data_IF_053031352373
#
_entry.id   IF_053031352373
#
_cell.length_a   1.000
_cell.length_b   1.000
_cell.length_c   1.000
_cell.angle_alpha   90.00
_cell.angle_beta   90.00
_cell.angle_gamma   90.00
#
_symmetry.space_group_name_H-M   'P 1'
#
loop_
_entity.id
_entity.type
_entity.pdbx_description
1 polymer ?
#
# COMPACT_ATOMS: atom_id res chain seq x y z
N UNK A 1 44.06 -13.33 5.34
CA UNK A 1 43.08 -13.16 6.31
C UNK A 1 41.71 -13.49 5.16
N UNK A 2 41.72 -14.35 4.30
CA UNK A 2 40.40 -13.89 3.71
C UNK A 2 39.28 -14.88 4.49
N UNK A 3 38.42 -13.90 4.86
CA UNK A 3 36.82 -14.04 5.37
C UNK A 3 36.57 -15.53 4.20
N UNK A 4 36.11 -16.42 4.54
CA UNK A 4 35.42 -17.53 4.08
C UNK A 4 33.90 -17.30 5.12
N UNK A 5 33.16 -16.14 4.40
CA UNK A 5 31.93 -16.51 4.38
C UNK A 5 31.60 -17.99 3.84
N UNK A 6 30.63 -18.36 4.77
CA UNK A 6 30.35 -19.96 4.28
C UNK A 6 29.32 -19.47 2.95
N UNK A 7 29.19 -20.59 2.21
CA UNK A 7 28.47 -21.03 1.21
C UNK A 7 27.38 -20.98 1.27
N UNK A 8 26.75 -20.84 2.57
CA UNK A 8 25.21 -21.37 2.82
C UNK A 8 24.78 -20.13 3.27
N UNK A 9 25.31 -18.95 3.94
CA UNK A 9 25.21 -17.37 4.30
C UNK A 9 24.81 -16.31 2.63
N UNK A 10 25.64 -17.25 1.64
CA UNK A 10 24.99 -16.52 0.32
C UNK A 10 24.27 -17.14 -0.32
N UNK A 11 23.90 -18.00 -0.68
CA UNK A 11 22.41 -18.63 -0.62
C UNK A 11 21.46 -18.22 -0.04
N UNK A 12 21.54 -18.31 1.42
CA UNK A 12 20.60 -17.87 2.02
C UNK A 12 20.26 -16.01 1.48
N UNK A 13 21.18 -15.35 1.05
CA UNK A 13 21.06 -13.96 1.13
C UNK A 13 20.71 -14.21 -0.65
N UNK A 14 20.31 -14.69 -1.72
CA UNK A 14 19.79 -15.09 -3.12
C UNK A 14 18.65 -15.76 -2.90
N UNK A 15 17.82 -16.20 -1.83
CA UNK A 15 16.20 -16.40 -1.82
C UNK A 15 16.08 -15.05 -1.23
N UNK A 16 15.31 -14.95 -2.17
CA UNK A 16 14.38 -13.84 -2.17
C UNK A 16 13.25 -13.88 -1.02
N UNK A 17 13.70 -13.52 0.38
CA UNK A 17 12.76 -13.87 1.57
C UNK A 17 12.13 -12.29 1.88
N UNK A 18 10.86 -13.04 1.26
CA UNK A 18 9.94 -12.07 1.41
C UNK A 18 8.93 -12.27 2.65
N UNK A 19 9.70 -13.07 3.38
CA UNK A 19 9.89 -12.90 4.91
C UNK A 19 10.17 -11.65 5.19
N UNK A 20 9.02 -10.76 6.28
CA UNK A 20 9.26 -9.66 6.84
C UNK A 20 10.56 -9.88 8.00
N UNK A 21 11.17 -9.10 8.04
CA UNK A 21 11.69 -9.11 9.17
C UNK A 21 11.04 -8.45 10.36
N UNK A 22 10.69 -8.96 11.91
CA UNK A 22 10.46 -7.68 12.78
C UNK A 22 11.41 -7.49 13.18
N UNK A 23 11.61 -5.75 12.94
CA UNK A 23 12.48 -5.04 13.96
C UNK A 23 12.24 -4.43 15.22
N UNK A 24 12.60 -5.06 16.32
CA UNK A 24 12.31 -3.97 17.66
C UNK A 24 12.49 -2.38 17.33
N UNK A 25 11.01 -1.80 16.98
CA UNK A 25 11.14 -0.53 17.08
C UNK A 25 9.43 -0.73 17.50
N UNK A 26 9.03 0.69 18.11
CA UNK A 26 7.87 0.72 18.70
C UNK A 26 6.90 0.75 17.71
N UNK A 27 6.93 1.22 16.35
CA UNK A 27 5.41 1.06 15.26
C UNK A 27 5.62 -0.34 14.87
N UNK A 28 6.71 -0.91 14.88
CA UNK A 28 6.82 -2.49 14.50
C UNK A 28 5.35 -3.28 15.93
N UNK A 29 5.79 -2.92 16.98
CA UNK A 29 4.87 -3.48 18.28
C UNK A 29 3.76 -3.51 18.26
N UNK A 30 3.31 -2.13 18.16
CA UNK A 30 2.05 -1.63 18.21
C UNK A 30 0.80 -2.56 17.30
N UNK A 31 -0.64 -2.74 17.61
CA UNK A 31 -1.59 -3.71 17.27
C UNK A 31 -1.36 -3.48 15.26
N UNK A 32 -1.77 -4.42 14.83
CA UNK A 32 -1.53 -4.59 13.23
C UNK A 32 -2.97 -3.93 12.87
N UNK A 33 -4.02 -3.79 13.76
CA UNK A 33 -5.29 -3.81 13.61
C UNK A 33 -6.00 -2.04 13.47
N UNK A 34 -4.81 -1.35 14.44
CA UNK A 34 -5.03 0.07 14.66
C UNK A 34 -4.13 0.23 13.44
N UNK A 35 -2.60 0.06 13.46
CA UNK A 35 -1.91 1.08 12.25
C UNK A 35 -2.90 0.64 10.96
N UNK A 36 -3.78 -0.09 10.78
CA UNK A 36 -4.64 -0.85 9.21
C UNK A 36 -5.46 0.24 9.45
N UNK A 37 -6.05 -0.04 9.80
CA UNK A 37 -7.32 1.31 9.82
C UNK A 37 -6.86 2.73 9.92
N UNK A 38 -6.12 3.11 10.92
CA UNK A 38 -5.37 4.47 11.06
C UNK A 38 -4.77 4.67 9.48
N UNK A 39 -4.04 4.11 8.98
CA UNK A 39 -3.21 4.50 7.32
C UNK A 39 -4.46 4.49 6.00
N UNK A 40 -5.47 3.09 6.41
CA UNK A 40 -6.77 3.17 5.58
C UNK A 40 -7.38 4.44 5.55
N UNK A 41 -7.65 4.82 6.51
CA UNK A 41 -8.54 5.74 6.85
C UNK A 41 -8.00 7.16 6.66
N UNK A 42 -6.76 7.88 6.22
CA UNK A 42 -6.00 8.42 5.87
C UNK A 42 -6.35 8.12 3.90
N UNK A 43 -5.98 7.08 3.52
CA UNK A 43 -6.06 6.67 2.41
C UNK A 43 -6.79 7.08 1.80
N UNK A 44 -8.74 7.10 2.43
CA UNK A 44 -9.86 7.50 2.05
C UNK A 44 -9.87 9.16 2.10
N UNK A 45 -9.40 9.54 3.26
CA UNK A 45 -9.34 10.96 3.22
C UNK A 45 -8.45 11.62 2.17
N UNK A 46 -7.16 11.45 1.76
CA UNK A 46 -6.65 11.74 0.56
C UNK A 46 -7.60 12.00 -0.50
N UNK A 47 -8.63 11.11 -0.91
CA UNK A 47 -9.36 11.01 -2.26
C UNK A 47 -10.36 11.98 -2.22
N UNK A 48 -10.38 12.63 -1.22
CA UNK A 48 -11.73 13.08 -0.89
C UNK A 48 -11.66 15.12 -0.74
N UNK A 49 -9.90 15.10 -0.53
CA UNK A 49 -9.72 16.63 -0.34
C UNK A 49 -8.42 16.86 -1.48
N UNK A 50 -8.62 17.94 -2.17
CA UNK A 50 -7.89 18.40 -3.40
C UNK A 50 -6.89 19.90 -3.01
N UNK A 51 -7.76 20.28 -1.71
CA UNK A 51 -6.56 21.29 -0.97
C UNK A 51 -5.34 21.34 -0.80
N UNK A 52 -4.24 21.75 -1.13
CA UNK A 52 -2.77 21.35 -1.22
C UNK A 52 -2.17 21.64 -0.03
N UNK A 53 -2.74 22.36 1.03
CA UNK A 53 -2.22 22.84 2.69
C UNK A 53 -2.62 21.19 3.65
N UNK A 54 -3.94 20.60 3.21
CA UNK A 54 -4.39 20.14 4.19
C UNK A 54 -3.94 18.26 3.80
N UNK A 55 -3.16 18.44 2.35
CA UNK A 55 -2.26 17.16 1.47
C UNK A 55 -1.17 17.36 2.42
N UNK A 56 -0.73 18.65 2.58
CA UNK A 56 0.96 18.31 3.17
C UNK A 56 0.86 18.15 4.88
N UNK A 57 -0.22 18.95 5.73
CA UNK A 57 0.03 18.45 6.48
C UNK A 57 -0.35 16.86 7.08
N UNK A 58 -1.00 15.82 6.14
CA UNK A 58 -1.10 14.19 6.14
C UNK A 58 0.25 14.15 5.42
N UNK A 59 1.02 14.83 4.54
CA UNK A 59 2.16 14.47 4.30
C UNK A 59 3.26 14.13 5.61
N UNK A 60 2.70 15.44 6.22
CA UNK A 60 4.36 15.43 7.39
C UNK A 60 3.38 14.59 8.48
N UNK A 61 2.85 14.00 9.07
CA UNK A 61 2.37 13.61 9.40
C UNK A 61 2.37 11.70 9.32
N UNK A 62 2.70 11.22 7.94
CA UNK A 62 2.91 10.13 7.28
C UNK A 62 4.62 9.83 7.52
N UNK A 63 4.74 10.78 6.76
CA UNK A 63 6.89 11.01 6.77
C UNK A 63 7.38 10.95 8.68
N UNK A 64 6.41 11.59 9.58
CA UNK A 64 6.66 11.58 10.85
C UNK A 64 6.65 10.29 11.32
N UNK A 65 5.97 9.49 11.32
CA UNK A 65 5.67 7.61 11.62
C UNK A 65 7.08 7.27 10.70
N UNK A 66 6.85 7.19 9.52
CA UNK A 66 8.06 6.56 8.59
C UNK A 66 9.20 6.96 9.34
N UNK A 67 9.52 8.03 10.04
CA UNK A 67 10.84 8.40 10.63
C UNK A 67 11.25 8.01 12.25
N UNK A 68 9.88 8.01 12.72
CA UNK A 68 9.73 6.76 13.96
C UNK A 68 10.06 5.43 13.42
N UNK A 69 9.55 4.99 12.40
CA UNK A 69 10.03 3.69 11.94
C UNK A 69 11.11 3.42 12.07
N UNK A 70 11.98 3.93 11.95
CA UNK A 70 13.49 3.80 11.45
C UNK A 70 13.51 3.53 10.00
N UNK A 71 12.79 2.80 9.17
CA UNK A 71 13.36 2.59 7.91
C UNK A 71 12.70 3.65 6.85
N UNK A 72 13.63 4.50 7.00
CA UNK A 72 13.39 5.62 5.93
C UNK A 72 13.73 5.45 4.50
N UNK A 73 14.93 4.32 4.58
CA UNK A 73 15.84 4.21 3.23
C UNK A 73 14.64 3.75 2.77
N UNK A 74 13.38 2.66 3.28
CA UNK A 74 12.93 1.54 1.95
C UNK A 74 11.66 3.12 1.36
N UNK A 75 11.15 3.80 2.27
CA UNK A 75 10.57 4.78 2.40
C UNK A 75 10.48 5.78 0.93
N UNK A 76 11.60 6.29 0.99
CA UNK A 76 12.22 6.51 -0.20
C UNK A 76 12.18 6.26 -1.10
N UNK A 77 12.99 4.82 -1.15
CA UNK A 77 13.05 4.06 -2.52
C UNK A 77 11.61 4.29 -3.54
N UNK A 78 10.40 3.82 -2.44
CA UNK A 78 9.36 3.94 -3.26
C UNK A 78 8.45 5.43 -3.24
N UNK A 79 8.93 6.43 -2.53
CA UNK A 79 8.77 8.04 -3.20
C UNK A 79 9.44 8.00 -4.73
N UNK A 80 10.64 7.64 -4.57
CA UNK A 80 11.56 7.72 -5.99
C UNK A 80 10.78 6.90 -6.78
N UNK A 81 10.27 6.04 -6.93
CA UNK A 81 9.38 5.12 -7.89
C UNK A 81 8.25 5.96 -8.10
N UNK A 82 7.69 6.65 -7.24
CA UNK A 82 5.84 7.45 -7.73
C UNK A 82 6.31 9.11 -8.56
N UNK A 83 8.03 9.37 -8.15
CA UNK A 83 8.39 10.62 -8.94
C UNK A 83 8.40 10.21 -10.45
N UNK A 84 8.68 8.90 -10.72
CA UNK A 84 8.60 8.80 -12.71
C UNK A 84 7.13 8.67 -12.75
N UNK A 85 6.81 7.56 -12.23
CA UNK A 85 4.82 7.98 -12.24
C UNK A 85 4.10 9.47 -12.06
N UNK A 86 4.70 10.07 -11.25
CA UNK A 86 3.92 11.29 -11.06
C UNK A 86 4.11 12.50 -11.79
N UNK A 87 5.86 12.23 -13.19
CA UNK A 87 5.93 12.63 -14.08
C UNK A 87 5.30 12.47 -15.30
N UNK A 88 4.49 11.47 -15.71
CA UNK A 88 4.09 10.58 -16.08
C UNK A 88 2.41 11.07 -16.17
N UNK A 89 2.18 11.43 -15.12
CA UNK A 89 0.72 11.83 -14.60
C UNK A 89 0.88 13.45 -14.97
N UNK A 90 1.37 14.22 -14.76
CA UNK A 90 1.77 15.71 -15.00
C UNK A 90 2.23 16.22 -16.21
N UNK A 91 3.03 15.40 -17.13
CA UNK A 91 2.64 15.26 -18.81
C UNK A 91 1.52 14.93 -19.47
N UNK A 92 0.70 14.09 -18.95
CA UNK A 92 -0.56 13.83 -19.41
C UNK A 92 -1.29 14.76 -19.14
N UNK A 93 -1.51 15.07 -17.89
CA UNK A 93 -2.70 16.55 -17.60
C UNK A 93 -2.29 17.42 -18.02
N UNK A 94 -0.88 17.79 -18.44
CA UNK A 94 -0.49 19.34 -19.03
C UNK A 94 -0.95 19.20 -20.70
N UNK A 95 -1.03 17.72 -21.11
CA UNK A 95 -1.27 17.51 -22.70
C UNK A 95 -2.84 17.72 -22.62
N UNK A 96 -3.43 16.99 -21.91
CA UNK A 96 -5.01 16.61 -22.13
C UNK A 96 -5.91 17.50 -22.02
N UNK A 97 -5.38 18.68 -20.75
CA UNK A 97 -6.54 19.32 -20.08
C UNK A 97 -6.49 21.14 -20.36
N UNK A 98 -7.48 20.80 -21.18
CA UNK A 98 -7.64 22.40 -22.08
C UNK A 98 -8.51 23.45 -21.25
N UNK A 99 -9.10 23.11 -20.39
CA UNK A 99 -10.05 24.05 -19.78
C UNK A 99 -9.95 25.53 -18.96
N UNK A 100 -8.64 25.68 -19.43
CA UNK A 100 -8.11 27.08 -17.98
C UNK A 100 -8.07 28.12 -18.68
N UNK A 101 -8.73 29.38 -18.06
CA UNK A 101 -8.77 31.33 -18.73
C UNK A 101 -7.29 31.48 -18.98
N UNK A 102 -6.28 31.21 -18.29
CA UNK A 102 -4.75 31.99 -17.70
C UNK A 102 -3.66 30.69 -18.73
N UNK A 103 -3.65 31.17 -20.48
CA UNK A 103 -2.96 30.66 -20.83
C UNK A 103 -1.57 31.31 -20.88
N UNK A 104 -0.82 30.28 -20.57
CA UNK A 104 0.54 30.72 -20.49
C UNK A 104 1.44 30.41 -21.73
N UNK A 105 1.38 29.21 -22.32
CA UNK A 105 1.90 29.13 -23.74
C UNK A 105 0.93 28.51 -24.56
N UNK A 106 0.71 28.73 -25.84
CA UNK A 106 -0.05 28.65 -26.97
C UNK A 106 0.79 27.78 -28.11
N UNK A 107 0.53 26.73 -28.45
CA UNK A 107 1.43 25.60 -29.48
C UNK A 107 0.65 26.15 -30.80
N UNK A 108 1.27 26.04 -31.70
CA UNK A 108 0.27 26.19 -32.81
C UNK A 108 0.31 24.91 -33.91
N UNK A 109 0.38 24.17 -33.08
CA UNK A 109 0.06 22.64 -33.73
C UNK A 109 -1.79 22.38 -33.13
N UNK A 110 -2.48 22.43 -34.53
CA UNK A 110 -3.78 21.90 -34.03
C UNK A 110 -3.73 20.45 -33.99
N UNK A 111 -4.15 19.82 -33.15
CA UNK A 111 -4.38 18.28 -33.11
C UNK A 111 -5.95 17.87 -33.49
N UNK A 112 -6.45 17.03 -34.56
CA UNK A 112 -7.77 16.88 -35.31
C UNK A 112 -8.50 16.55 -33.72
N UNK A 113 -9.47 16.91 -33.16
CA UNK A 113 -9.85 16.09 -31.73
C UNK A 113 -9.93 17.30 -30.44
N UNK A 114 -8.37 17.82 -30.39
CA UNK A 114 -8.02 18.65 -29.25
C UNK A 114 -7.78 19.79 -29.78
N UNK A 115 -7.87 20.74 -30.06
CA UNK A 115 -8.03 21.57 -30.44
C UNK A 115 -6.40 21.72 -30.63
N UNK A 116 -5.45 23.27 -30.12
CA UNK A 116 -4.52 24.18 -30.00
C UNK A 116 -4.23 23.64 -28.49
N UNK A 117 -2.88 22.93 -28.46
CA UNK A 117 -2.69 22.73 -27.02
C UNK A 117 -1.99 23.92 -26.20
N UNK A 118 -3.00 24.32 -25.08
CA UNK A 118 -3.22 25.81 -24.62
C UNK A 118 -2.30 24.89 -22.91
N UNK A 119 -1.27 25.12 -22.53
CA UNK A 119 -0.59 25.20 -21.49
C UNK A 119 -1.12 26.47 -20.17
N UNK A 120 -1.89 26.29 -19.30
CA UNK A 120 -2.86 26.96 -18.50
C UNK A 120 -2.30 26.89 -16.85
N UNK A 121 -2.13 27.75 -16.35
CA UNK A 121 -1.46 28.16 -14.97
C UNK A 121 -2.44 26.44 -14.46
N UNK A 122 -3.89 26.93 -14.52
CA UNK A 122 -4.25 26.07 -14.08
C UNK A 122 -4.68 24.42 -13.79
N UNK A 123 -4.03 24.04 -15.13
CA UNK A 123 -3.65 22.81 -15.38
C UNK A 123 -2.40 22.45 -14.76
N UNK A 124 -1.47 23.30 -14.76
CA UNK A 124 -0.32 22.95 -13.92
C UNK A 124 -0.43 22.92 -12.45
N UNK A 125 -1.21 23.59 -11.86
CA UNK A 125 -1.52 23.30 -10.38
C UNK A 125 -2.57 22.35 -9.90
N UNK A 126 -3.25 22.33 -10.92
CA UNK A 126 -3.91 20.63 -10.96
C UNK A 126 -3.08 19.27 -11.19
N UNK A 127 -2.66 19.65 -11.80
CA UNK A 127 -1.46 18.34 -12.20
C UNK A 127 -0.54 18.32 -11.01
N UNK A 128 -0.18 19.54 -10.23
CA UNK A 128 0.98 19.32 -9.07
C UNK A 128 0.22 18.44 -7.97
N UNK A 129 -1.03 19.12 -7.74
CA UNK A 129 -1.97 18.85 -7.11
C UNK A 129 -2.04 16.75 -7.20
N UNK A 130 -2.63 16.75 -8.01
CA UNK A 130 -2.66 15.52 -8.21
C UNK A 130 -1.53 13.93 -8.41
N UNK A 131 -0.28 15.04 -8.84
CA UNK A 131 0.79 14.15 -8.29
C UNK A 131 1.38 14.36 -6.83
N UNK A 132 1.00 15.19 -5.82
CA UNK A 132 1.00 15.03 -5.03
C UNK A 132 0.24 14.07 -4.14
N UNK A 133 -1.12 13.50 -4.47
CA UNK A 133 -2.22 13.04 -4.05
C UNK A 133 -1.32 11.61 -4.20
N UNK A 134 -0.91 11.36 -5.35
CA UNK A 134 -0.20 10.26 -6.00
C UNK A 134 1.25 9.59 -4.93
N UNK A 135 1.62 10.50 -4.65
CA UNK A 135 3.21 10.58 -3.78
C UNK A 135 2.34 10.41 -2.19
N UNK A 136 1.62 10.69 -2.01
CA UNK A 136 0.75 10.41 -0.59
C UNK A 136 0.38 9.14 -0.61
N UNK A 137 -0.21 8.80 -1.09
CA UNK A 137 -1.07 7.14 -1.44
C UNK A 137 0.06 6.59 -1.42
N UNK A 138 1.17 6.62 -2.50
CA UNK A 138 1.97 5.36 -2.29
C UNK A 138 2.78 5.69 -0.89
N UNK A 139 3.18 6.83 0.21
CA UNK A 139 3.91 6.80 0.88
C UNK A 139 2.45 5.98 2.30
N UNK A 140 1.69 5.82 1.70
CA UNK A 140 0.78 5.11 2.78
C UNK A 140 1.01 3.69 2.22
N UNK A 141 0.49 3.29 1.30
CA UNK A 141 1.04 1.87 1.06
C UNK A 141 2.45 1.39 1.39
N UNK A 142 3.19 2.13 1.15
CA UNK A 142 4.61 2.10 1.70
C UNK A 142 4.67 1.31 3.51
N UNK A 143 4.21 2.37 3.55
CA UNK A 143 3.83 2.09 5.33
C UNK A 143 2.95 0.92 5.94
N UNK A 144 2.09 0.42 4.86
CA UNK A 144 0.79 -0.48 5.47
C UNK A 144 2.45 -1.60 5.27
N UNK A 145 3.16 -1.92 4.57
CA UNK A 145 3.68 -3.03 3.35
C UNK A 145 5.03 -2.96 4.75
N UNK A 146 5.35 -2.16 5.09
CA UNK A 146 6.96 -1.80 5.79
C UNK A 146 6.61 -2.08 7.45
N UNK A 147 5.36 -1.76 7.81
CA UNK A 147 5.04 -1.80 9.09
C UNK A 147 4.23 -3.00 9.61
N UNK A 148 3.45 -3.80 8.82
CA UNK A 148 2.21 -4.59 9.08
C UNK A 148 2.63 -5.94 8.06
N UNK A 149 2.94 -6.83 9.07
CA UNK A 149 2.75 -8.22 8.67
C UNK A 149 1.78 -8.57 7.47
N UNK A 150 2.59 -9.36 6.94
CA UNK A 150 1.14 -10.42 5.56
C UNK A 150 0.08 -10.93 6.36
N UNK A 151 0.72 -11.58 7.28
CA UNK A 151 0.16 -12.78 8.22
C UNK A 151 -0.59 -11.85 9.57
N UNK A 152 -0.26 -10.71 9.96
CA UNK A 152 -0.93 -10.10 10.69
C UNK A 152 -2.03 -9.52 10.00
N UNK A 153 -2.00 -9.02 8.67
CA UNK A 153 -3.15 -8.53 8.51
C UNK A 153 -3.84 -9.35 7.93
N UNK A 154 -3.67 -10.84 7.67
CA UNK A 154 -4.69 -11.76 7.55
C UNK A 154 -5.72 -12.11 9.27
N UNK A 155 -5.16 -11.74 9.75
CA UNK A 155 -5.95 -11.48 11.21
C UNK A 155 -6.47 -10.82 11.60
N UNK A 156 -6.61 -9.45 11.31
CA UNK A 156 -7.14 -8.50 10.76
C UNK A 156 -8.06 -8.71 10.14
N UNK A 157 -8.20 -9.01 9.25
CA UNK A 157 -9.34 -9.34 7.90
C UNK A 157 -10.32 -10.62 8.55
N UNK A 158 -9.98 -11.95 9.66
CA UNK A 158 -10.38 -12.65 10.39
C UNK A 158 -11.27 -11.70 11.81
N UNK A 159 -10.78 -10.93 12.12
CA UNK A 159 -11.78 -9.61 13.19
C UNK A 159 -12.36 -9.05 12.25
N UNK A 160 -12.31 -8.49 11.42
CA UNK A 160 -13.31 -7.82 10.53
C UNK A 160 -14.81 -8.53 10.23
N UNK A 161 -14.79 -9.67 10.82
CA UNK A 161 -16.03 -10.31 10.34
C UNK A 161 -15.77 -11.27 8.88
N UNK A 162 -14.94 -10.93 8.42
CA UNK A 162 -14.57 -11.76 7.05
C UNK A 162 -15.08 -13.29 7.09
N UNK A 163 -15.86 -13.86 6.47
CA UNK A 163 -16.31 -15.54 6.60
C UNK A 163 -15.00 -16.22 6.29
N UNK A 164 -15.21 -16.79 7.45
CA UNK A 164 -13.61 -17.79 8.20
C UNK A 164 -13.31 -18.43 6.74
N UNK A 165 -13.98 -19.11 5.91
CA UNK A 165 -13.85 -20.10 4.41
C UNK A 165 -12.61 -19.05 3.54
N UNK A 166 -13.17 -17.77 3.25
CA UNK A 166 -12.18 -16.86 2.50
C UNK A 166 -10.99 -16.65 3.57
N UNK A 167 -11.08 -16.11 4.80
CA UNK A 167 -9.79 -15.92 5.32
C UNK A 167 -9.21 -17.47 5.48
N UNK A 168 -9.56 -18.33 5.37
CA UNK A 168 -8.57 -19.54 5.32
C UNK A 168 -8.47 -19.68 3.68
N UNK A 169 -8.72 -19.70 2.82
CA UNK A 169 -8.19 -19.87 1.46
C UNK A 169 -7.24 -18.69 1.25
N UNK A 170 -6.83 -17.32 2.13
CA UNK A 170 -6.32 -16.54 1.82
C UNK A 170 -4.95 -17.16 2.50
N UNK A 171 -5.18 -17.14 3.90
CA UNK A 171 -4.01 -17.80 4.80
C UNK A 171 -3.21 -19.00 4.40
N UNK A 172 -3.85 -19.87 3.51
CA UNK A 172 -3.35 -21.10 3.02
C UNK A 172 -2.92 -20.56 1.33
N UNK A 173 -3.35 -19.68 0.61
CA UNK A 173 -2.39 -18.90 -0.34
C UNK A 173 -1.14 -18.39 -0.16
N UNK A 174 -0.96 -17.97 0.95
CA UNK A 174 -0.37 -16.74 1.39
C UNK A 174 1.05 -17.95 1.98
N UNK A 175 0.96 -18.95 2.50
CA UNK A 175 1.48 -19.75 2.63
C UNK A 175 2.25 -20.72 2.01
N UNK A 176 0.98 -21.18 0.56
CA UNK A 176 1.56 -21.73 -0.65
C UNK A 176 2.73 -20.55 -1.66
N UNK A 177 2.49 -19.65 -1.48
CA UNK A 177 3.24 -18.73 -2.53
C UNK A 177 4.17 -19.12 -2.33
N UNK A 178 5.15 -19.05 -1.19
CA UNK A 178 6.48 -19.27 -0.82
C UNK A 178 6.60 -20.91 -1.75
N UNK A 179 5.64 -21.30 -1.40
CA UNK A 179 6.50 -23.19 -1.94
C UNK A 179 6.30 -23.08 -3.32
N UNK A 180 4.86 -22.42 -3.96
CA UNK A 180 4.84 -22.26 -5.10
C UNK A 180 6.64 -21.75 -6.01
N UNK A 181 7.12 -20.75 -5.35
CA UNK A 181 7.78 -20.22 -6.04
C UNK A 181 9.06 -21.64 -6.19
N UNK A 182 9.48 -21.78 -4.78
CA UNK A 182 10.36 -23.19 -4.51
C UNK A 182 10.34 -24.08 -5.39
N UNK A 183 8.80 -24.49 -5.53
CA UNK A 183 8.73 -25.42 -6.64
C UNK A 183 9.01 -25.07 -7.97
N UNK A 184 8.19 -24.23 -8.07
CA UNK A 184 8.97 -23.23 -9.63
C UNK A 184 10.00 -23.26 -9.85
N UNK A 185 11.57 -23.00 -9.12
CA UNK A 185 12.79 -22.90 -9.13
C UNK A 185 13.53 -24.37 -9.82
N UNK A 186 12.95 -25.59 -8.55
CA UNK A 186 13.43 -26.58 -8.74
C UNK A 186 13.14 -27.78 -10.29
N UNK A 187 11.59 -27.11 -10.59
CA UNK A 187 11.19 -27.21 -12.20
C UNK A 187 11.73 -27.19 -12.90
N UNK A 188 12.41 -25.74 -12.97
CA UNK A 188 13.15 -24.84 -14.25
C UNK A 188 14.72 -25.28 -13.96
N UNK A 189 15.26 -25.97 -12.76
CA UNK A 189 16.08 -26.26 -13.08
C UNK A 189 16.62 -27.69 -13.45
N UNK A 190 15.38 -28.70 -13.40
CA UNK A 190 14.95 -30.13 -13.56
C UNK A 190 14.91 -29.81 -15.31
N UNK A 191 13.99 -28.60 -16.04
CA UNK A 191 13.96 -28.44 -17.44
C UNK A 191 15.14 -28.36 -17.68
N UNK A 192 16.30 -27.37 -17.43
CA UNK A 192 17.48 -26.46 -17.70
C UNK A 192 18.27 -28.32 -17.93
N UNK A 193 18.52 -29.32 -16.78
CA UNK A 193 18.83 -30.05 -16.79
C UNK A 193 18.85 -31.11 -17.75
N UNK A 194 17.05 -31.43 -18.65
CA UNK A 194 16.81 -31.93 -19.73
C UNK A 194 17.29 -31.01 -20.73
N UNK A 195 17.87 -30.04 -20.96
CA UNK A 195 18.25 -29.36 -21.87
C UNK A 195 17.49 -28.50 -22.77
N UNK A 196 16.23 -27.97 -21.54
CA UNK A 196 14.88 -26.90 -21.98
C UNK A 196 15.93 -25.28 -22.33
N UNK A 197 16.70 -24.83 -23.00
CA UNK A 197 16.94 -23.48 -22.92
C UNK A 197 15.74 -22.41 -22.93
N UNK A 198 15.80 -21.58 -21.53
CA UNK A 198 14.54 -21.20 -20.57
C UNK A 198 14.98 -19.39 -21.19
N UNK A 199 16.44 -19.15 -21.61
CA UNK A 199 16.40 -17.65 -21.41
C UNK A 199 17.54 -17.70 -23.02
N UNK A 200 17.43 -18.77 -24.02
CA UNK A 200 18.17 -18.48 -25.74
C UNK A 200 16.68 -17.78 -26.23
N UNK A 201 17.26 -17.08 -27.64
CA UNK A 201 16.20 -17.13 -28.07
C UNK A 201 15.65 -15.88 -28.11
N UNK A 202 14.15 -15.70 -29.19
CA UNK A 202 13.59 -14.65 -29.16
C UNK A 202 12.35 -14.41 -28.40
N UNK A 203 12.08 -12.85 -27.81
CA UNK A 203 10.85 -13.40 -26.82
C UNK A 203 9.94 -13.97 -26.78
N UNK A 204 9.40 -14.32 -28.02
CA UNK A 204 8.48 -15.29 -28.16
C UNK A 204 9.17 -16.85 -27.82
N UNK A 205 9.89 -17.32 -27.75
CA UNK A 205 10.36 -18.25 -28.09
C UNK A 205 11.02 -18.87 -26.20
N UNK A 206 11.18 -17.40 -25.60
CA UNK A 206 11.60 -17.55 -24.31
C UNK A 206 10.06 -17.89 -23.59
N UNK A 207 8.95 -17.33 -24.15
CA UNK A 207 7.46 -17.31 -23.15
C UNK A 207 7.09 -18.42 -23.53
N UNK A 208 7.07 -19.20 -24.81
CA UNK A 208 6.70 -20.93 -25.37
C UNK A 208 7.60 -21.71 -24.33
N UNK A 209 8.87 -21.83 -23.65
CA UNK A 209 9.44 -22.54 -22.88
C UNK A 209 9.23 -22.22 -21.64
N UNK A 210 8.79 -21.29 -21.31
CA UNK A 210 8.35 -20.50 -20.20
C UNK A 210 7.20 -21.59 -19.79
N UNK A 211 5.94 -21.70 -20.98
CA UNK A 211 4.68 -22.03 -20.14
C UNK A 211 4.76 -23.82 -20.40
N UNK A 212 6.18 -23.96 -20.75
CA UNK A 212 6.37 -25.67 -20.63
C UNK A 212 6.48 -26.00 -19.38
N UNK A 213 6.77 -24.96 -18.28
CA UNK A 213 7.01 -25.00 -16.60
C UNK A 213 5.43 -25.06 -16.03
N UNK A 214 4.68 -24.42 -16.52
CA UNK A 214 3.69 -24.14 -15.85
C UNK A 214 2.74 -25.84 -15.38
N UNK A 215 2.49 -26.76 -16.48
CA UNK A 215 1.78 -28.19 -16.54
C UNK A 215 2.46 -28.96 -15.48
N UNK A 216 3.78 -29.11 -15.09
CA UNK A 216 4.32 -29.51 -13.94
C UNK A 216 4.15 -28.71 -12.68
N UNK A 217 3.95 -27.73 -12.32
CA UNK A 217 3.82 -26.63 -11.37
C UNK A 217 2.56 -26.61 -11.58
N UNK A 218 1.32 -26.58 -12.02
CA UNK A 218 -0.37 -26.88 -12.11
C UNK A 218 -0.44 -28.53 -11.09
N UNK A 219 0.28 -29.31 -11.65
CA UNK A 219 0.45 -31.23 -11.31
C UNK A 219 0.41 -30.67 -9.73
N UNK A 220 1.52 -30.64 -9.91
CA UNK A 220 2.16 -30.17 -8.18
C UNK A 220 1.20 -29.50 -6.83
N UNK A 221 0.86 -28.38 -7.89
CA UNK A 221 -0.15 -27.57 -7.18
C UNK A 221 -1.86 -28.32 -6.81
N UNK A 222 -1.82 -28.86 -8.00
CA UNK A 222 -3.59 -29.87 -7.69
C UNK A 222 -3.17 -30.89 -6.73
N UNK A 223 -1.94 -31.73 -6.59
CA UNK A 223 -1.76 -32.68 -5.51
C UNK A 223 -1.81 -32.45 -4.14
N UNK A 224 -0.94 -31.13 -4.35
CA UNK A 224 -0.62 -30.26 -2.92
C UNK A 224 -2.21 -30.32 -2.27
N UNK A 225 -2.88 -29.61 -3.11
CA UNK A 225 -4.32 -29.01 -2.52
C UNK A 225 -5.15 -29.94 -2.11
N UNK A 226 -5.22 -31.32 -2.63
CA UNK A 226 -5.86 -32.51 -2.43
C UNK A 226 -5.04 -33.28 -1.16
N UNK A 227 -4.08 -33.06 -0.66
CA UNK A 227 -3.18 -33.59 0.20
C UNK A 227 -3.67 -32.44 1.66
N UNK A 228 -3.63 -31.52 1.33
CA UNK A 228 -4.14 -30.32 2.33
C UNK A 228 -5.59 -30.77 2.44
N UNK A 229 -6.51 -30.72 1.41
CA UNK A 229 -8.09 -30.99 1.99
C UNK A 229 -8.12 -32.80 2.41
N UNK A 230 -7.52 -33.71 2.22
CA UNK A 230 -7.40 -34.65 3.36
C UNK A 230 -6.72 -34.43 4.40
N UNK A 231 -6.07 -33.76 4.70
CA UNK A 231 -5.29 -33.42 6.00
C UNK A 231 -6.26 -32.77 6.93
N UNK A 232 -7.42 -31.86 6.25
CA UNK A 232 -8.20 -30.42 6.78
C UNK A 232 -9.45 -31.85 7.40
N UNK A 233 -10.12 -32.85 6.69
CA UNK A 233 -11.05 -33.85 6.50
C UNK A 233 -10.10 -34.78 7.91
N UNK A 234 -9.06 -35.26 8.14
CA UNK A 234 -8.98 -36.03 9.41
C UNK A 234 -8.94 -35.27 10.37
N UNK A 235 -8.56 -34.18 10.32
CA UNK A 235 -8.83 -32.97 11.63
C UNK A 235 -9.80 -32.61 11.86
N UNK A 236 -11.29 -33.18 10.99
CA UNK A 236 -12.42 -32.87 11.70
C UNK A 236 -12.98 -31.42 11.44
N UNK A 237 -12.24 -30.60 9.93
CA UNK A 237 -11.88 -29.32 10.30
C UNK A 237 -13.05 -28.70 9.67
N UNK A 238 -14.28 -29.53 9.32
CA UNK A 238 -15.73 -29.00 9.00
C UNK A 238 -17.25 -28.96 10.18
N UNK A 239 -16.85 -29.77 10.71
CA UNK A 239 -17.55 -30.30 11.55
C UNK A 239 -18.01 -29.25 12.68
N UNK A 240 -17.02 -28.57 13.11
CA UNK A 240 -17.74 -26.99 13.98
C UNK A 240 -18.23 -25.97 13.35
N UNK A 241 -19.21 -25.31 13.81
CA UNK A 241 -20.07 -24.19 13.56
C UNK A 241 -19.06 -22.97 14.68
N UNK A 242 -19.01 -23.38 15.56
CA UNK A 242 -18.23 -22.26 16.25
C UNK A 242 -16.25 -22.70 16.70
N UNK A 243 -15.64 -21.91 15.83
CA UNK A 243 -14.25 -21.57 15.55
C UNK A 243 -13.87 -21.30 16.78
N UNK A 244 -12.60 -21.72 17.52
CA UNK A 244 -11.62 -21.11 18.19
C UNK A 244 -10.65 -20.60 17.23
N UNK A 245 -9.49 -19.52 17.74
CA UNK A 245 -8.27 -19.08 17.16
C UNK A 245 -7.15 -18.86 18.19
N UNK A 246 -6.26 -19.81 17.77
CA UNK A 246 -4.82 -20.21 19.08
C UNK A 246 -3.98 -18.96 18.92
N UNK A 247 -3.72 -17.84 18.05
CA UNK A 247 -3.44 -16.81 17.91
C UNK A 247 -4.57 -15.64 17.98
N UNK A 248 -4.88 -14.75 18.83
CA UNK A 248 -6.15 -13.81 18.73
C UNK A 248 -5.27 -12.38 18.66
N UNK A 249 -5.31 -11.70 17.90
CA UNK A 249 -5.23 -10.21 18.21
C UNK A 249 -6.10 -9.55 19.31
N UNK A 250 -4.75 -9.60 20.16
CA UNK A 250 -5.90 -8.81 21.81
C UNK A 250 -5.58 -7.19 21.24
N UNK A 251 -6.38 -6.49 21.31
CA UNK A 251 -6.19 -4.99 21.42
C UNK A 251 -7.16 -4.31 22.54
N UNK A 252 -6.01 -3.51 23.18
CA UNK A 252 -5.91 -3.12 24.69
C UNK A 252 -6.64 -1.87 24.64
N UNK A 253 -6.96 -1.18 25.32
CA UNK A 253 -7.70 0.09 26.13
C UNK A 253 -7.50 0.96 25.38
N UNK A 254 -6.13 1.19 25.35
CA UNK A 254 -5.49 2.57 24.77
C UNK A 254 -5.78 1.87 23.26
N UNK A 255 -5.62 0.83 22.31
CA UNK A 255 -6.23 0.05 21.31
C UNK A 255 -7.43 0.28 20.64
N UNK A 256 -8.24 0.29 21.70
CA UNK A 256 -10.28 0.51 21.41
C UNK A 256 -10.26 2.03 21.34
N UNK A 257 -9.46 2.89 22.43
CA UNK A 257 -9.46 4.36 22.75
C UNK A 257 -8.84 5.17 21.17
N UNK A 258 -7.93 4.50 20.55
CA UNK A 258 -7.25 4.85 19.44
C UNK A 258 -8.58 4.72 18.01
N UNK A 259 -8.74 3.78 18.30
CA UNK A 259 -9.61 3.12 16.86
C UNK A 259 -11.12 4.61 17.27
N UNK A 260 -11.78 4.71 18.36
CA UNK A 260 -12.71 5.64 18.51
C UNK A 260 -12.30 6.89 18.58
N UNK A 261 -11.73 7.45 18.40
CA UNK A 261 -11.10 8.66 18.11
C UNK A 261 -10.54 8.51 16.58
N UNK A 262 -10.56 7.92 16.12
CA UNK A 262 -10.02 7.21 14.81
C UNK A 262 -11.04 7.62 13.69
N UNK A 263 -12.21 6.86 14.45
CA UNK A 263 -13.84 6.88 13.77
C UNK A 263 -14.39 7.82 13.95
N UNK A 264 -13.90 9.26 14.99
CA UNK A 264 -14.67 10.48 14.96
C UNK A 264 -13.98 11.43 14.31
N UNK A 265 -12.61 10.96 14.16
CA UNK A 265 -11.59 11.96 12.75
C UNK A 265 -12.57 11.95 11.21
N UNK A 266 -12.71 10.45 11.37
CA UNK A 266 -13.48 10.05 9.46
C UNK A 266 -14.35 10.82 9.56
N UNK A 267 -15.44 10.71 10.79
CA UNK A 267 -16.75 11.20 10.69
C UNK A 267 -16.41 12.99 10.53
N UNK A 268 -16.16 13.43 11.49
CA UNK A 268 -15.80 15.00 11.25
C UNK A 268 -14.72 15.23 10.06
N UNK A 269 -13.86 14.59 9.48
CA UNK A 269 -13.67 15.08 8.04
C UNK A 269 -14.67 14.81 7.32
N UNK A 270 -15.18 13.54 6.90
CA UNK A 270 -16.04 13.30 6.01
C UNK A 270 -17.63 14.67 5.90
N UNK A 271 -17.88 14.98 7.02
CA UNK A 271 -19.00 15.39 7.51
C UNK A 271 -18.71 17.34 7.03
N UNK A 272 -17.22 17.84 7.38
CA UNK A 272 -16.80 19.04 7.17
C UNK A 272 -16.54 19.48 5.87
N UNK A 273 -16.64 17.88 4.98
CA UNK A 273 -15.93 17.86 3.54
C UNK A 273 -17.26 18.56 2.99
N UNK A 274 -17.94 17.24 3.07
CA UNK A 274 -19.50 17.08 2.70
C UNK A 274 -20.61 18.49 2.45
N UNK A 275 -20.27 18.39 4.03
CA UNK A 275 -21.71 19.85 3.86
C UNK A 275 -21.06 21.49 4.30
N UNK A 276 -19.80 21.57 4.22
CA UNK A 276 -19.13 22.70 4.33
C UNK A 276 -18.30 22.76 3.23
N UNK A 277 -18.14 21.75 2.15
CA UNK A 277 -16.94 21.77 1.15
C UNK A 277 -15.81 22.09 1.35
N UNK A 278 -15.13 22.23 2.85
CA UNK A 278 -14.31 22.47 3.02
C UNK A 278 -13.31 21.09 2.57
N UNK A 279 -11.89 21.40 2.21
CA UNK A 279 -10.64 20.75 1.80
C UNK A 279 -10.53 20.76 -0.46
N UNK A 280 -12.48 20.94 -0.92
CA UNK A 280 -12.16 21.16 -2.19
C UNK A 280 -12.09 22.12 -2.87
N UNK A 281 -10.78 21.85 -3.51
CA UNK A 281 -10.06 22.88 -4.67
C UNK A 281 -10.04 22.87 -5.69
N UNK A 282 -11.02 23.58 -6.45
CA UNK A 282 -10.99 23.18 -8.29
C UNK A 282 -10.42 24.72 -8.46
N UNK A 283 -8.85 24.83 -9.14
CA UNK A 283 -8.10 26.07 -9.62
C UNK A 283 -8.71 26.47 -10.96
N UNK A 284 -9.75 25.85 -11.52
CA UNK A 284 -10.25 25.99 -12.73
C UNK A 284 -11.92 27.00 -12.23
N UNK A 285 -12.11 27.74 -13.34
CA UNK A 285 -11.44 28.27 -14.65
C UNK A 285 -10.39 28.99 -14.58
N UNK A 286 -10.87 30.39 -13.25
CA UNK A 286 -9.47 30.88 -12.94
C UNK A 286 -9.10 30.77 -12.15
N UNK A 287 -7.41 30.79 -11.72
CA UNK A 287 -6.51 30.50 -10.68
C UNK A 287 -7.30 31.93 -9.91
N UNK A 288 -7.83 30.93 -8.49
CA UNK A 288 -8.24 31.49 -7.01
C UNK A 288 -7.11 30.76 -5.69
N UNK A 289 -6.01 31.51 -4.94
CA UNK A 289 -5.43 31.04 -4.20
C UNK A 289 -6.21 30.16 -3.14
N UNK A 290 -5.86 28.97 -2.56
CA UNK A 290 -6.62 28.12 -1.95
C UNK A 290 -7.20 29.56 -0.89
N UNK A 291 -8.86 29.63 -0.80
CA UNK A 291 -9.09 30.43 -0.04
C UNK A 291 -8.46 29.94 1.76
N UNK A 292 -7.92 30.56 2.43
CA UNK A 292 -7.84 30.47 3.38
C UNK A 292 -8.54 30.79 4.96
N UNK A 293 -9.78 30.30 4.58
CA UNK A 293 -9.90 31.16 5.82
C UNK A 293 -9.52 30.98 7.39
N UNK A 294 -9.61 32.09 8.49
CA UNK A 294 -9.57 31.31 10.05
C UNK A 294 -9.98 30.31 10.59
N UNK A 295 -11.30 29.77 9.36
CA UNK A 295 -11.80 28.22 10.06
C UNK A 295 -11.05 27.38 9.16
N UNK A 296 -10.52 27.43 8.26
CA UNK A 296 -9.60 26.61 7.76
C UNK A 296 -8.38 26.21 8.40
N UNK A 297 -7.68 27.45 9.24
CA UNK A 297 -6.92 27.25 10.08
C UNK A 297 -6.72 26.01 11.49
N UNK A 298 -8.19 26.54 11.60
CA UNK A 298 -8.78 25.76 12.95
C UNK A 298 -8.94 24.43 12.76
N UNK A 299 -8.94 24.07 11.83
CA UNK A 299 -8.85 22.70 10.95
C UNK A 299 -8.18 22.58 10.78
N UNK A 300 -6.93 22.49 10.13
CA UNK A 300 -5.78 22.55 10.32
C UNK A 300 -5.08 22.18 11.61
N UNK A 301 -5.29 23.22 12.63
CA UNK A 301 -4.81 22.73 13.93
C UNK A 301 -5.14 21.39 14.57
N UNK A 302 -6.97 21.01 14.12
CA UNK A 302 -7.14 19.77 14.81
C UNK A 302 -7.01 18.59 14.33
N UNK A 303 -6.54 18.64 12.47
CA UNK A 303 -6.35 17.56 11.60
C UNK A 303 -4.65 17.49 12.89
N UNK A 304 -3.89 18.21 12.79
CA UNK A 304 -2.23 18.52 13.80
C UNK A 304 -2.42 18.00 14.71
N UNK A 305 -3.33 18.45 16.18
CA UNK A 305 -3.27 17.66 17.44
C UNK A 305 -3.89 16.38 17.27
N UNK A 306 -4.80 16.08 16.39
CA UNK A 306 -5.18 14.56 16.81
C UNK A 306 -4.50 13.85 16.06
N UNK A 307 -3.40 13.96 15.18
CA UNK A 307 -2.55 13.41 14.28
C UNK A 307 -1.44 13.11 15.82
N UNK A 308 -0.93 14.13 16.40
CA UNK A 308 -0.06 13.88 17.56
C UNK A 308 -0.41 12.94 18.09
N UNK A 309 -1.49 13.01 18.66
CA UNK A 309 -2.71 12.41 20.24
C UNK A 309 -2.54 10.92 19.31
N UNK A 310 -2.57 10.55 18.36
CA UNK A 310 -2.47 9.29 17.66
C UNK A 310 -1.03 8.96 17.50
N UNK A 311 -0.05 9.23 17.28
CA UNK A 311 1.26 8.99 17.12
C UNK A 311 1.62 8.59 18.96
N UNK A 312 1.04 9.46 19.39
CA UNK A 312 1.38 9.47 20.82
C UNK A 312 0.64 7.97 21.46
N UNK A 313 -0.60 7.92 21.39
CA UNK A 313 -0.99 6.53 21.96
C UNK A 313 -0.68 5.33 20.94
N UNK A 314 -0.15 5.72 19.61
CA UNK A 314 0.57 4.05 19.14
C UNK A 314 1.70 3.98 19.68
N UNK A 315 2.18 4.82 20.25
CA UNK A 315 3.55 4.91 21.46
C UNK A 315 2.65 4.44 22.40
N UNK A 316 2.17 4.61 23.02
CA UNK A 316 1.60 4.01 24.38
C UNK A 316 1.24 2.53 24.27
N UNK A 317 0.77 2.27 23.27
CA UNK A 317 -0.07 0.89 23.32
C UNK A 317 1.36 -0.43 23.35
N UNK A 318 2.29 0.19 23.31
CA UNK A 318 3.56 -1.27 23.43
C UNK A 318 3.60 -1.27 25.12
N UNK A 319 3.33 -0.48 25.75
CA UNK A 319 3.46 -0.47 27.24
C UNK A 319 2.41 -1.32 28.29
N UNK A 320 1.44 -1.49 27.67
CA UNK A 320 0.19 -2.63 27.87
C UNK A 320 0.25 -3.91 27.40
N UNK A 321 1.18 -4.40 26.32
CA UNK A 321 0.65 -5.70 25.93
C UNK A 321 2.15 -6.40 26.84
#
# INVERSE_FOLDING_TARGET
MIKIESYDELEINRRISITYKSKNNFIYDSNPLVKFILFLSNFFIIFLISNPYYLFIIFLNMTLIACLGKDIKKVFRFLKTSLYLGLAIFIINIILRNDGDTVLLTFPFEIPIYGTIKITLETIIFSFIMVFQLILVILIFSLINIFINPDDLMKVFMKLKIPYTISLILILSTRFFPLLLDDMEKIKDVARSRGLELDKGNWFIKIKNKILLILPLLTNSLERSIQVAEALESRAFRISKKRTFFKKIKVNYIGYFTLILNCIFILTMFYLIIFQGVGKYNPFPQYHHPYFNIFDFYILLYIISLNIIFILLLLSERKAN
#
